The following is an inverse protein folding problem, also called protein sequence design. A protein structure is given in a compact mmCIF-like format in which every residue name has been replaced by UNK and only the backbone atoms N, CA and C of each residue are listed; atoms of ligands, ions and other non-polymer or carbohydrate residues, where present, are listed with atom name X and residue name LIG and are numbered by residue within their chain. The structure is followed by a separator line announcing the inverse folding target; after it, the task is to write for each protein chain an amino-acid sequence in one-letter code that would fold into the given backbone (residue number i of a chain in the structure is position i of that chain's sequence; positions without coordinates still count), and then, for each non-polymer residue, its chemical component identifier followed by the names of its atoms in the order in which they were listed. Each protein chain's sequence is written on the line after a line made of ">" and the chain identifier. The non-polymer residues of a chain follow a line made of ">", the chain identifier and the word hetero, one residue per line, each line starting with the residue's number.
data_IF_623952172308
#
_entry.id   IF_623952172308
#
_cell.length_a   1.000
_cell.length_b   1.000
_cell.length_c   1.000
_cell.angle_alpha   90.00
_cell.angle_beta   90.00
_cell.angle_gamma   90.00
#
_symmetry.space_group_name_H-M   'P 1'
#
loop_
_entity.id
_entity.type
_entity.pdbx_description
1 polymer ?
#
# COMPACT_ATOMS: atom_id res chain seq x y z
N UNK A 1 0.57 -5.23 5.41
CA UNK A 1 1.88 -4.70 5.04
C UNK A 1 3.10 -5.10 5.33
N UNK A 2 3.18 -5.08 6.64
CA UNK A 2 4.81 -5.42 7.56
C UNK A 2 5.65 -6.78 7.22
N UNK A 3 5.14 -7.95 6.46
CA UNK A 3 5.15 -8.58 5.57
C UNK A 3 5.96 -8.81 4.50
N UNK A 4 4.82 -7.97 3.80
CA UNK A 4 5.51 -7.53 2.46
C UNK A 4 6.96 -6.69 2.04
N UNK A 5 6.64 -5.33 3.08
CA UNK A 5 7.82 -4.37 4.02
C UNK A 5 9.43 -5.57 3.75
N UNK A 6 8.87 -5.97 4.98
CA UNK A 6 9.79 -6.95 5.68
C UNK A 6 10.30 -7.92 4.29
N UNK A 7 9.92 -8.60 3.43
CA UNK A 7 10.41 -9.14 2.43
C UNK A 7 11.44 -8.38 1.37
N UNK A 8 10.75 -6.92 0.90
CA UNK A 8 11.69 -5.97 0.30
C UNK A 8 12.62 -5.91 0.48
N UNK A 9 12.80 -4.79 1.96
CA UNK A 9 13.71 -4.55 2.79
C UNK A 9 14.91 -5.46 3.17
N UNK A 10 14.15 -6.49 3.94
CA UNK A 10 15.52 -7.47 4.62
C UNK A 10 15.67 -8.54 4.10
N UNK A 11 14.87 -8.86 3.43
CA UNK A 11 15.39 -10.18 2.61
C UNK A 11 15.80 -9.90 0.91
N UNK A 12 15.22 -8.85 0.41
CA UNK A 12 15.61 -8.75 -1.01
C UNK A 12 16.70 -6.91 -0.90
N UNK A 13 17.03 -6.57 0.16
CA UNK A 13 17.89 -5.51 0.83
C UNK A 13 17.69 -4.22 -0.14
N UNK A 14 16.03 -3.97 -0.37
CA UNK A 14 15.90 -2.25 -1.07
C UNK A 14 15.52 -1.40 -0.40
N UNK A 15 16.48 -0.18 -0.54
CA UNK A 15 16.01 0.75 0.28
C UNK A 15 14.94 1.19 0.52
N UNK A 16 14.29 1.41 1.88
CA UNK A 16 12.88 1.88 2.42
C UNK A 16 12.89 2.89 1.90
N UNK A 17 13.55 4.12 1.68
CA UNK A 17 13.58 5.24 1.43
C UNK A 17 13.21 5.30 -0.23
N UNK A 18 13.33 4.37 -0.62
CA UNK A 18 12.87 4.70 -2.30
C UNK A 18 11.42 3.88 -2.76
N UNK A 19 10.83 3.44 -1.58
CA UNK A 19 9.75 3.29 -1.57
C UNK A 19 8.51 4.33 -1.61
N UNK A 20 7.55 4.21 -2.38
CA UNK A 20 5.91 5.45 -2.11
C UNK A 20 4.81 4.13 -1.59
N UNK A 21 3.82 4.56 -1.32
CA UNK A 21 2.58 3.38 -1.07
C UNK A 21 1.44 4.18 -1.17
N UNK A 22 0.42 3.42 -1.18
CA UNK A 22 -0.93 3.74 -1.67
C UNK A 22 -1.89 3.01 -0.79
N UNK A 23 -3.20 3.47 -0.01
CA UNK A 23 -4.13 3.57 0.47
C UNK A 23 -5.44 4.09 -0.20
N UNK A 24 -6.76 3.13 0.09
CA UNK A 24 -7.98 3.98 -0.51
C UNK A 24 -8.74 4.94 0.98
N UNK A 25 -9.33 6.14 -0.14
CA UNK A 25 -9.30 6.94 0.09
C UNK A 25 -10.39 7.30 1.91
N UNK A 26 -11.23 5.80 1.77
CA UNK A 26 -12.09 5.04 2.98
C UNK A 26 -11.05 4.79 4.61
N UNK A 27 -9.91 3.91 3.57
CA UNK A 27 -9.07 3.48 4.93
C UNK A 27 -7.40 3.95 5.03
N UNK A 28 -7.78 4.80 6.59
CA UNK A 28 -6.87 5.35 6.73
C UNK A 28 -6.18 4.39 7.92
N UNK A 29 -6.21 3.12 7.91
CA UNK A 29 -5.69 2.19 8.93
C UNK A 29 -5.02 1.62 8.35
N UNK A 30 -5.25 1.09 7.01
CA UNK A 30 -3.95 0.95 6.09
C UNK A 30 -2.95 2.59 5.51
N UNK A 31 -3.20 3.27 6.06
CA UNK A 31 -2.65 4.64 5.50
C UNK A 31 -1.63 5.06 6.73
N UNK A 32 -2.18 4.86 7.87
CA UNK A 32 -1.21 5.19 9.53
C UNK A 32 -0.46 4.14 9.57
N UNK A 33 -0.62 2.63 9.23
CA UNK A 33 0.07 1.59 9.12
C UNK A 33 1.31 1.47 8.27
N UNK A 34 1.42 2.04 7.06
CA UNK A 34 2.54 2.28 6.44
C UNK A 34 3.54 3.33 6.74
N UNK A 35 3.32 4.44 7.83
CA UNK A 35 4.12 5.33 8.62
C UNK A 35 4.19 4.49 9.07
N UNK A 36 4.03 3.91 9.77
CA UNK A 36 4.43 3.08 11.87
C UNK A 36 5.09 2.22 11.15
N UNK A 37 5.08 1.56 9.82
CA UNK A 37 6.15 0.53 9.19
C UNK A 37 7.31 1.09 9.02
N UNK A 38 7.25 2.56 8.98
CA UNK A 38 8.82 3.42 8.37
C UNK A 38 8.71 4.06 6.81
N UNK A 39 7.46 4.11 6.06
CA UNK A 39 7.51 5.01 4.87
C UNK A 39 7.24 5.99 5.58
N UNK A 40 7.81 7.39 4.74
CA UNK A 40 7.95 8.49 5.28
C UNK A 40 6.68 9.09 4.54
N UNK A 41 5.45 10.01 5.42
CA UNK A 41 3.96 10.20 5.43
C UNK A 41 4.23 10.68 4.03
N UNK A 42 5.05 11.61 3.75
CA UNK A 42 4.99 12.52 2.58
C UNK A 42 5.06 11.87 0.96
N UNK A 43 5.73 10.50 1.36
CA UNK A 43 5.51 9.34 0.11
C UNK A 43 4.27 8.20 0.28
N UNK A 44 3.37 8.29 1.19
CA UNK A 44 2.14 7.45 1.40
C UNK A 44 1.01 8.40 0.92
N UNK A 45 0.19 7.64 -0.56
CA UNK A 45 -0.83 8.61 -0.56
C UNK A 45 -2.19 8.01 -0.88
N UNK A 46 -3.54 9.04 -0.87
CA UNK A 46 -4.65 8.55 -0.33
C UNK A 46 -5.22 8.34 -1.88
N UNK A 47 -5.87 7.38 -3.11
CA UNK A 47 -6.60 7.39 -3.89
C UNK A 47 -7.95 6.45 -4.13
N UNK A 48 -8.68 7.09 -4.95
CA UNK A 48 -10.13 6.40 -5.19
C UNK A 48 -10.47 4.75 -5.13
N UNK A 49 -11.67 4.89 -6.17
CA UNK A 49 -11.66 3.32 -5.87
C UNK A 49 -11.18 2.94 -7.82
N UNK A 50 -10.59 3.98 -8.83
CA UNK A 50 -10.17 3.93 -9.76
C UNK A 50 -8.89 3.21 -9.46
N UNK A 51 -8.29 3.58 -8.28
CA UNK A 51 -6.44 3.43 -7.77
C UNK A 51 -6.49 2.25 -7.03
N UNK A 52 -7.05 2.60 -5.97
CA UNK A 52 -7.06 1.75 -4.71
C UNK A 52 -8.36 0.68 -4.04
N UNK A 53 -9.06 0.15 -5.56
CA UNK A 53 -10.20 -0.50 -4.58
C UNK A 53 -10.26 -1.98 -5.71
N UNK A 54 -10.13 -3.43 -5.25
CA UNK A 54 -9.67 -4.39 -5.99
C UNK A 54 -10.77 -5.17 -6.12
N UNK A 55 -11.43 -5.49 -7.34
CA UNK A 55 -12.28 -6.09 -7.88
C UNK A 55 -13.77 -5.33 -8.23
N UNK A 56 -14.90 -6.15 -8.38
CA UNK A 56 -15.17 -7.81 -8.07
C UNK A 56 -14.11 -8.86 -9.65
N UNK A 57 -13.62 -9.87 -9.45
CA UNK A 57 -12.90 -10.29 -10.23
C UNK A 57 -14.53 -10.40 -11.46
N UNK A 58 -14.68 -9.72 -12.01
CA UNK A 58 -15.50 -9.93 -12.78
C UNK A 58 -16.89 -9.30 -12.59
N UNK A 59 -17.94 -9.43 -12.96
CA UNK A 59 -19.04 -9.01 -12.97
C UNK A 59 -19.62 -8.89 -11.55
N UNK A 60 -19.46 -10.06 -10.21
CA UNK A 60 -19.67 -10.03 -9.23
C UNK A 60 -18.83 -10.74 -8.12
N UNK A 61 -18.78 -10.57 -7.03
CA UNK A 61 -17.94 -11.35 -6.17
C UNK A 61 -16.79 -10.26 -5.39
N UNK A 62 -16.41 -11.04 -4.25
CA UNK A 62 -15.15 -10.11 -3.32
C UNK A 62 -14.48 -9.12 -3.61
N UNK A 63 -14.79 -8.06 -3.28
CA UNK A 63 -14.09 -6.91 -3.56
C UNK A 63 -13.66 -6.21 -2.44
N UNK A 64 -12.56 -5.02 -2.23
CA UNK A 64 -12.51 -4.34 -0.94
C UNK A 64 -11.14 -3.30 -1.48
N UNK A 65 -11.11 -2.20 -0.52
CA UNK A 65 -10.07 -1.69 -0.46
C UNK A 65 -8.43 -2.07 -0.76
N UNK A 66 -7.92 -2.05 -1.81
CA UNK A 66 -6.24 -2.36 -1.85
C UNK A 66 -5.29 -0.83 -1.46
N UNK A 67 -4.01 -1.88 -1.31
CA UNK A 67 -2.89 -0.88 -0.85
C UNK A 67 -1.54 -1.42 -1.39
N UNK A 68 -0.79 -0.58 -2.18
CA UNK A 68 0.35 -0.40 -3.14
C UNK A 68 1.52 -0.21 -2.72
N UNK A 69 2.84 -0.77 -3.27
CA UNK A 69 3.86 -0.18 -2.86
C UNK A 69 4.89 -0.38 -4.36
N UNK A 70 4.90 1.11 -4.57
CA UNK A 70 5.93 1.64 -6.05
C UNK A 70 7.55 1.92 -5.48
N UNK A 71 8.15 1.02 -6.51
CA UNK A 71 9.65 1.52 -5.85
C UNK A 71 10.59 2.53 -7.32
N UNK A 72 10.77 3.00 -6.73
CA UNK A 72 11.67 4.15 -7.66
C UNK A 72 12.66 3.59 -7.92
#
# INVERSE_FOLDING_TARGET
>A
MAFALQFLTENLNLGIERFAATAHLSDDDSFKLWIELGIKKDRVFKFGDSENWWGPAGSEGPCGPCAELHYD
#
